data_IF_840933844979
#
_entry.id   IF_840933844979
#
_cell.length_a   1.000
_cell.length_b   1.000
_cell.length_c   1.000
_cell.angle_alpha   90.00
_cell.angle_beta   90.00
_cell.angle_gamma   90.00
#
_symmetry.space_group_name_H-M   'P 1'
#
loop_
_entity.id
_entity.type
_entity.pdbx_description
1 polymer ?
#
# COMPACT_ATOMS: atom_id res chain seq x y z
N UNK A 1 8.46 -8.90 -14.18
CA UNK A 1 7.26 -8.54 -13.94
C UNK A 1 7.27 -7.06 -13.96
N UNK A 2 6.59 -6.11 -14.07
CA UNK A 2 5.91 -4.62 -14.16
C UNK A 2 5.57 -4.15 -12.24
N UNK A 3 5.77 -3.24 -11.79
CA UNK A 3 5.99 -3.38 -10.36
C UNK A 3 4.42 -2.92 -10.57
N UNK A 4 4.06 -2.40 -11.66
CA UNK A 4 2.49 -1.55 -11.41
C UNK A 4 1.80 -2.42 -12.31
N UNK A 5 1.97 -3.56 -12.94
CA UNK A 5 1.11 -4.41 -13.52
C UNK A 5 -0.21 -4.70 -12.22
N UNK A 6 -1.15 -4.84 -13.13
CA UNK A 6 -2.63 -4.83 -12.59
C UNK A 6 -3.77 -5.05 -13.03
N UNK A 7 -3.46 -6.16 -13.99
CA UNK A 7 -4.19 -7.56 -14.50
C UNK A 7 -4.58 -8.53 -12.95
N UNK A 8 -5.80 -9.31 -13.53
CA UNK A 8 -6.28 -10.03 -12.72
C UNK A 8 -5.08 -11.17 -12.03
N UNK A 9 -4.64 -11.33 -13.37
CA UNK A 9 -3.40 -12.69 -13.13
C UNK A 9 -2.15 -12.00 -12.65
N UNK A 10 -1.85 -10.63 -12.64
CA UNK A 10 -0.82 -10.65 -11.67
C UNK A 10 -1.52 -10.35 -10.22
N UNK A 11 -2.56 -9.61 -9.88
CA UNK A 11 -2.89 -10.08 -8.92
C UNK A 11 -2.99 -11.00 -7.98
N UNK A 12 -3.32 -12.20 -8.90
CA UNK A 12 -3.65 -13.60 -7.78
C UNK A 12 -1.64 -13.99 -8.30
N UNK A 13 -1.17 -13.47 -8.51
CA UNK A 13 0.50 -14.09 -8.34
C UNK A 13 1.37 -13.24 -7.73
N UNK A 14 0.75 -11.68 -7.60
CA UNK A 14 1.11 -11.10 -5.97
C UNK A 14 0.70 -11.98 -4.85
N UNK A 15 -0.87 -11.83 -4.74
CA UNK A 15 -1.27 -12.64 -3.60
C UNK A 15 -0.27 -14.21 -3.07
N UNK A 16 -0.27 -14.72 -4.06
CA UNK A 16 0.77 -15.92 -4.11
C UNK A 16 2.24 -15.73 -3.37
N UNK A 17 3.05 -14.75 -3.69
CA UNK A 17 3.70 -14.46 -3.20
C UNK A 17 4.70 -14.53 -1.28
N UNK A 18 5.65 -15.40 -1.19
CA UNK A 18 6.30 -15.32 0.22
C UNK A 18 5.97 -13.74 0.84
N UNK A 19 5.67 -13.72 2.01
CA UNK A 19 5.74 -12.45 2.86
C UNK A 19 7.16 -11.89 2.82
N UNK A 20 8.26 -12.17 2.85
CA UNK A 20 9.24 -11.58 2.83
C UNK A 20 9.11 -10.91 1.93
N UNK A 21 9.26 -11.30 0.62
CA UNK A 21 8.98 -10.48 -1.15
C UNK A 21 8.00 -9.49 -1.11
N UNK A 22 6.83 -10.06 -0.55
CA UNK A 22 5.65 -9.19 -0.46
C UNK A 22 5.70 -7.41 0.42
N UNK A 23 6.55 -7.85 1.07
CA UNK A 23 7.05 -6.79 2.50
C UNK A 23 8.49 -5.47 1.22
N UNK A 24 9.04 -6.65 0.60
CA UNK A 24 10.04 -5.17 -0.47
C UNK A 24 9.36 -5.20 -1.16
N UNK A 25 8.41 -5.52 -1.88
CA UNK A 25 8.09 -5.29 -3.00
C UNK A 25 7.04 -3.73 -2.81
N UNK A 26 6.11 -3.73 -1.20
CA UNK A 26 5.57 -2.72 -0.42
C UNK A 26 6.44 -1.69 -0.40
N UNK A 27 7.42 -1.53 0.22
CA UNK A 27 8.37 -0.88 0.49
C UNK A 27 8.99 -0.36 -1.00
N UNK A 28 9.00 -1.07 -1.66
CA UNK A 28 9.26 -0.26 -3.15
C UNK A 28 8.30 0.40 -3.82
N UNK A 29 7.16 0.49 -3.91
CA UNK A 29 6.28 1.46 -4.25
C UNK A 29 5.94 2.78 -3.45
N UNK A 30 6.48 2.30 -2.12
CA UNK A 30 6.55 3.42 -0.75
C UNK A 30 7.69 4.16 -1.38
N UNK A 31 8.56 3.55 -2.28
CA UNK A 31 10.23 4.90 -2.23
C UNK A 31 9.35 5.29 -3.71
N UNK A 32 8.58 4.77 -3.76
CA UNK A 32 8.68 5.23 -5.76
C UNK A 32 7.52 6.47 -5.15
N UNK A 33 6.52 6.37 -4.70
CA UNK A 33 5.28 7.37 -4.36
C UNK A 33 6.41 8.86 -3.50
N UNK A 34 7.04 8.11 -2.49
CA UNK A 34 7.72 9.51 -1.59
C UNK A 34 8.66 9.94 -2.84
N UNK A 35 9.44 9.14 -3.86
CA UNK A 35 10.23 9.62 -4.85
C UNK A 35 9.30 11.07 -5.57
N UNK A 36 8.58 10.93 -6.10
CA UNK A 36 7.40 11.20 -6.70
C UNK A 36 6.89 13.14 -6.82
N UNK A 37 6.36 12.80 -5.02
CA UNK A 37 5.96 13.66 -4.54
C UNK A 37 7.12 14.25 -2.92
N UNK A 38 7.77 13.69 -3.00
CA UNK A 38 8.81 14.36 -2.01
C UNK A 38 7.97 13.93 -0.42
N UNK A 39 8.59 14.18 0.64
CA UNK A 39 8.48 13.21 1.91
C UNK A 39 7.32 14.18 2.60
N UNK A 40 7.52 15.42 2.03
CA UNK A 40 6.70 16.61 2.83
C UNK A 40 5.38 16.62 2.01
N UNK A 41 5.04 16.11 0.92
CA UNK A 41 4.16 16.11 0.32
C UNK A 41 3.38 14.85 0.55
N UNK A 42 3.48 13.66 1.21
CA UNK A 42 3.49 12.74 1.88
C UNK A 42 2.61 12.46 2.71
N UNK A 43 2.06 12.03 3.26
CA UNK A 43 0.66 11.38 4.52
C UNK A 43 0.87 9.90 4.60
N UNK A 44 0.78 9.29 5.74
CA UNK A 44 0.23 8.02 5.51
C UNK A 44 -1.06 7.95 6.11
N UNK A 45 -2.40 7.65 5.85
CA UNK A 45 -3.50 7.42 6.12
C UNK A 45 -3.94 6.76 7.18
N UNK A 46 -4.35 6.61 8.86
CA UNK A 46 -4.19 5.81 9.13
C UNK A 46 -5.50 5.69 9.66
N UNK A 47 -6.12 4.18 9.70
CA UNK A 47 -7.66 4.06 9.78
C UNK A 47 -7.16 3.33 11.66
N UNK A 48 -7.93 2.59 12.20
CA UNK A 48 -8.19 1.67 13.57
C UNK A 48 -8.16 0.09 13.38
N UNK A 49 -7.17 -0.23 11.92
CA UNK A 49 -7.08 -1.50 11.19
C UNK A 49 -5.85 -1.86 11.83
N UNK A 50 -5.58 -3.54 11.81
CA UNK A 50 -4.45 -4.22 11.62
C UNK A 50 -3.56 -3.79 10.47
N UNK A 51 -3.45 -3.30 9.35
CA UNK A 51 -3.38 -3.05 8.31
C UNK A 51 -2.61 -1.65 8.51
N UNK A 52 -3.53 -0.69 8.97
CA UNK A 52 -2.97 0.52 9.08
C UNK A 52 -2.00 0.25 9.74
N UNK A 53 -1.67 -0.15 11.41
CA UNK A 53 0.00 -0.49 11.75
C UNK A 53 0.92 -1.47 10.48
N UNK A 54 1.08 -2.16 9.91
CA UNK A 54 1.65 -2.51 9.15
C UNK A 54 2.10 -1.44 8.18
N UNK A 55 1.28 -0.89 7.72
CA UNK A 55 1.54 0.44 6.76
C UNK A 55 2.74 1.70 7.43
N UNK A 56 2.38 1.75 8.82
CA UNK A 56 2.74 2.70 9.49
C UNK A 56 4.19 2.35 9.88
N UNK A 57 4.48 0.75 10.28
CA UNK A 57 5.47 0.91 10.89
C UNK A 57 6.75 0.47 9.48
N UNK A 58 6.17 -0.11 8.34
CA UNK A 58 6.82 0.23 6.68
C UNK A 58 7.39 1.35 7.00
N UNK A 59 6.86 2.52 6.91
CA UNK A 59 6.43 3.96 6.19
C UNK A 59 7.90 4.43 7.11
N UNK A 60 7.31 4.29 8.34
CA UNK A 60 8.45 4.58 9.64
C UNK A 60 9.51 4.51 10.08
N UNK A 61 10.01 2.61 8.95
CA UNK A 61 11.25 2.49 9.17
C UNK A 61 12.44 3.54 8.35
N UNK A 62 12.09 3.58 7.15
CA UNK A 62 12.58 4.42 5.99
C UNK A 62 12.41 5.96 6.59
N UNK A 63 10.97 6.72 6.68
CA UNK A 63 10.34 7.70 6.54
C UNK A 63 9.86 8.48 7.55
N UNK A 64 11.04 8.33 8.69
CA UNK A 64 10.33 8.78 9.97
C UNK A 64 9.72 9.95 10.42
N UNK A 65 9.70 10.84 9.40
CA UNK A 65 9.45 12.39 9.12
C UNK A 65 8.12 12.51 8.45
N UNK A 66 7.49 11.30 7.78
CA UNK A 66 6.43 11.76 7.09
C UNK A 66 5.12 11.08 8.24
N UNK A 67 4.17 12.35 8.11
CA UNK A 67 3.20 12.68 8.55
C UNK A 67 2.22 11.99 8.57
N UNK A 68 1.18 11.76 9.61
CA UNK A 68 -0.07 10.73 9.78
C UNK A 68 -1.24 11.74 9.30
N UNK A 69 -1.93 11.20 9.03
CA UNK A 69 -3.65 11.77 8.99
C UNK A 69 -4.40 10.74 8.78
N UNK A 70 -5.21 11.13 9.82
CA UNK A 70 -6.39 10.45 9.84
C UNK A 70 -8.43 10.63 8.86
N UNK A 71 -7.68 11.77 8.19
CA UNK A 71 -8.93 12.46 7.70
C UNK A 71 -8.16 12.70 6.21
N UNK A 72 -9.16 12.93 5.49
CA UNK A 72 -8.82 13.48 3.84
C UNK A 72 -7.52 15.05 3.97
N UNK A 73 -6.50 15.09 3.69
CA UNK A 73 -5.62 15.91 3.46
C UNK A 73 -5.17 16.54 2.42
N UNK A 74 -4.68 17.60 2.07
CA UNK A 74 -3.90 18.35 0.63
C UNK A 74 -2.76 17.21 0.14
N UNK A 75 -1.82 16.37 1.26
CA UNK A 75 -1.10 15.78 0.59
C UNK A 75 -1.12 14.21 0.67
N UNK A 76 -0.43 13.72 -0.70
CA UNK A 76 -0.29 12.49 -1.15
C UNK A 76 -0.53 10.96 0.05
N UNK A 77 -1.63 10.88 0.09
CA UNK A 77 -1.56 9.82 0.95
C UNK A 77 -1.48 8.57 0.72
N UNK A 78 -0.53 7.64 1.27
CA UNK A 78 -0.64 6.11 1.41
C UNK A 78 -1.41 5.60 2.14
N UNK A 79 -2.28 4.42 1.47
CA UNK A 79 -3.49 3.76 2.31
C UNK A 79 -3.58 2.61 2.27
N UNK A 80 -4.39 1.99 3.32
CA UNK A 80 -3.91 0.87 3.88
C UNK A 80 -5.09 -0.64 2.76
N UNK A 81 -5.41 0.57 1.71
CA UNK A 81 -6.38 -0.88 0.74
C UNK A 81 -6.13 -1.97 0.71
N UNK A 82 -6.50 -3.34 0.66
CA UNK A 82 -6.41 -4.36 0.29
C UNK A 82 -7.33 -4.65 -1.06
N UNK A 83 -7.22 -5.34 -2.22
CA UNK A 83 -7.97 -6.05 -3.13
C UNK A 83 -8.92 -7.24 -2.68
N UNK A 84 -9.81 -6.69 -2.48
CA UNK A 84 -11.18 -7.49 -1.80
C UNK A 84 -11.52 -8.53 -3.55
N UNK A 85 -12.20 -9.33 -2.97
CA UNK A 85 -12.81 -10.47 -3.76
C UNK A 85 -14.18 -10.72 -4.37
N UNK A 86 -14.71 -9.06 -4.17
CA UNK A 86 -15.49 -8.53 -4.93
C UNK A 86 -15.50 -8.13 -6.06
N UNK A 87 -16.41 -7.73 -6.44
CA UNK A 87 -16.40 -6.70 -7.72
C UNK A 87 -15.48 -5.59 -7.79
N UNK A 88 -16.16 -4.73 -6.71
CA UNK A 88 -15.59 -3.46 -6.56
C UNK A 88 -13.92 -3.05 -6.23
N UNK A 89 -13.76 -4.84 -5.39
CA UNK A 89 -12.38 -4.44 -5.11
C UNK A 89 -11.29 -5.06 -6.56
N UNK A 90 -11.70 -5.81 -7.35
CA UNK A 90 -11.44 -6.86 -8.33
C UNK A 90 -11.33 -5.23 -9.67
N UNK A 91 -12.48 -4.19 -9.84
CA UNK A 91 -12.70 -3.77 -10.98
C UNK A 91 -11.34 -2.55 -10.40
N UNK A 92 -11.19 -2.47 -9.31
CA UNK A 92 -10.71 -1.51 -8.47
C UNK A 92 -9.36 -1.45 -8.99
N UNK A 93 -8.77 -2.60 -8.80
CA UNK A 93 -7.47 -2.96 -9.03
C UNK A 93 -7.25 -3.39 -10.41
N UNK A 94 -7.63 -3.70 -10.99
CA UNK A 94 -7.87 -3.86 -12.76
C UNK A 94 -7.54 -2.22 -13.18
N UNK A 95 -8.24 -1.42 -12.66
CA UNK A 95 -8.01 0.27 -12.80
C UNK A 95 -6.68 0.89 -12.60
N UNK A 96 -6.56 0.71 -11.24
CA UNK A 96 -5.76 1.20 -10.60
C UNK A 96 -4.49 0.91 -10.37
N UNK A 97 -4.41 -0.77 -9.78
CA UNK A 97 -2.93 -1.08 -9.33
C UNK A 97 -2.97 -0.97 -8.12
N UNK A 98 -1.62 -0.52 -7.79
CA UNK A 98 -1.10 -0.18 -6.37
C UNK A 98 -0.93 1.13 -6.08
N UNK A 99 0.04 2.36 -7.32
CA UNK A 99 0.33 3.27 -7.23
C UNK A 99 -0.38 4.22 -8.31
N UNK A 100 -1.50 4.97 -8.01
CA UNK A 100 -2.16 5.44 -9.32
C UNK A 100 -2.02 6.83 -9.29
N UNK A 101 -1.25 7.74 -9.84
CA UNK A 101 -1.00 9.10 -10.02
C UNK A 101 -1.80 10.06 -11.17
N UNK A 102 -2.39 9.34 -11.71
CA UNK A 102 -3.40 9.84 -12.57
C UNK A 102 -4.96 10.33 -12.51
N UNK A 103 -4.88 10.71 -11.01
CA UNK A 103 -6.47 10.66 -11.17
C UNK A 103 -6.51 12.34 -9.90
N UNK A 104 -7.95 12.23 -9.93
CA UNK A 104 -8.75 13.42 -9.20
C UNK A 104 -7.54 13.24 -7.77
N UNK A 105 -7.80 12.10 -6.96
CA UNK A 105 -7.39 11.47 -5.79
C UNK A 105 -5.59 10.77 -5.62
N UNK A 106 -4.77 11.26 -6.88
CA UNK A 106 -4.07 9.99 -6.37
C UNK A 106 -3.72 9.56 -4.96
N UNK A 107 -3.28 8.56 -4.66
CA UNK A 107 -3.23 7.30 -4.00
C UNK A 107 -1.98 6.27 -4.22
N UNK A 108 -1.14 5.66 -3.04
CA UNK A 108 -0.64 4.67 -2.74
C UNK A 108 -1.17 3.79 -2.17
N UNK A 109 -1.52 2.49 -2.59
CA UNK A 109 -1.96 1.22 -2.11
C UNK A 109 -1.11 -0.11 -1.95
N UNK A 110 0.16 0.54 -1.08
CA UNK A 110 1.57 -0.59 -1.11
C UNK A 110 1.01 -2.10 -0.43
N UNK A 111 -0.09 -1.75 0.08
CA UNK A 111 -0.77 -3.23 0.56
C UNK A 111 -1.60 -4.10 -0.17
N UNK A 112 -1.80 -3.40 -1.13
CA UNK A 112 -3.12 -3.56 -2.42
C UNK A 112 -3.18 -5.18 -2.88
N UNK A 113 -1.81 -6.23 -2.90
CA UNK A 113 -1.93 -7.65 -3.00
C UNK A 113 -1.42 -8.53 -1.92
N UNK A 114 -1.62 -7.78 -0.76
CA UNK A 114 -1.74 -8.49 0.61
C UNK A 114 -3.28 -9.40 1.43
N UNK A 115 -2.81 -10.37 1.73
CA UNK A 115 -3.91 -11.11 2.33
C UNK A 115 -3.98 -10.46 4.11
N UNK A 116 -5.15 -11.38 4.57
CA UNK A 116 -5.04 -10.39 5.68
C UNK A 116 -4.29 -11.65 6.62
N UNK A 117 -4.13 -12.85 6.25
CA UNK A 117 -3.02 -13.65 6.83
C UNK A 117 -1.44 -13.23 7.13
N UNK A 118 -0.79 -12.45 6.15
CA UNK A 118 0.34 -11.46 5.85
C UNK A 118 -0.05 -10.55 6.97
N UNK A 119 -0.38 -9.56 7.05
CA UNK A 119 -0.94 -8.88 7.92
C UNK A 119 -0.62 -9.21 9.66
N UNK A 120 -1.65 -9.94 9.89
CA UNK A 120 -1.41 -10.92 11.01
C UNK A 120 -0.22 -11.37 11.49
N UNK A 121 0.76 -12.28 10.33
CA UNK A 121 1.97 -12.68 10.37
C UNK A 121 3.10 -11.86 10.39
N UNK A 122 2.69 -10.64 9.72
CA UNK A 122 3.86 -9.69 9.98
C UNK A 122 3.78 -8.70 11.23
N UNK A 123 2.70 -8.39 11.88
CA UNK A 123 2.57 -7.81 13.14
C UNK A 123 3.01 -8.85 14.57
N UNK A 124 2.77 -10.32 13.97
CA UNK A 124 3.62 -11.12 15.10
C UNK A 124 5.08 -11.09 14.78
N UNK A 125 6.01 -10.80 13.85
CA UNK A 125 7.20 -10.95 13.63
C UNK A 125 7.58 -9.93 14.26
N UNK A 126 7.08 -9.16 14.33
CA UNK A 126 7.87 -7.24 14.58
C UNK A 126 6.76 -6.83 16.01
N UNK A 127 6.43 -7.95 16.44
CA UNK A 127 5.56 -7.45 17.95
C UNK A 127 6.93 -7.27 19.32
#
# INVERSE_FOLDING_TARGET
>A
MDDNAHSLDDLRQYQALPLSVKILMSKNRIRKWVNEYGAENVCVRMTFSPESLVLLHMVNEEYPEIKVAFSDSELKPITTWMASEDKDGIDDWLTFGCNHYETEKPESRPLAFWLKENVLSYLELNA
#
